data_IF_261194411868
#
_entry.id   IF_261194411868
#
_cell.length_a   1.000
_cell.length_b   1.000
_cell.length_c   1.000
_cell.angle_alpha   90.00
_cell.angle_beta   90.00
_cell.angle_gamma   90.00
#
_symmetry.space_group_name_H-M   'P 1'
#
loop_
_entity.id
_entity.type
_entity.pdbx_description
1 polymer ?
#
# COMPACT_ATOMS: atom_id res chain seq x y z
N UNK A 1 4.44 -7.65 11.42
CA UNK A 1 3.62 -8.11 9.80
C UNK A 1 4.54 -7.70 9.11
N UNK A 2 4.90 -8.79 8.74
CA UNK A 2 6.61 -9.02 7.81
C UNK A 2 5.61 -9.05 6.04
N UNK A 3 4.35 -9.97 5.77
CA UNK A 3 4.20 -9.94 4.56
C UNK A 3 3.31 -9.36 3.73
N UNK A 4 2.52 -8.10 4.72
CA UNK A 4 2.39 -7.24 4.12
C UNK A 4 2.84 -6.04 3.78
N UNK A 5 4.02 -6.01 4.13
CA UNK A 5 5.55 -5.18 4.18
C UNK A 5 5.78 -5.21 2.63
N UNK A 6 5.55 -6.52 2.17
CA UNK A 6 6.51 -7.26 0.75
C UNK A 6 5.51 -6.71 0.28
N UNK A 7 4.00 -7.10 0.61
CA UNK A 7 2.97 -6.88 -0.45
C UNK A 7 2.70 -5.02 -1.08
N UNK A 8 2.91 -4.66 -0.03
CA UNK A 8 2.60 -3.03 -0.11
C UNK A 8 4.12 -2.30 -0.97
N UNK A 9 5.28 -3.45 -1.47
CA UNK A 9 6.80 -2.87 -2.26
C UNK A 9 7.36 -2.16 -1.30
N UNK A 10 7.08 -2.77 0.44
CA UNK A 10 8.08 -1.68 1.27
C UNK A 10 9.05 -2.39 1.42
N UNK A 11 9.24 -3.92 0.98
CA UNK A 11 10.42 -4.46 1.19
C UNK A 11 10.65 -5.40 -0.13
N UNK A 12 11.46 -5.73 -0.42
CA UNK A 12 11.48 -7.03 -1.56
C UNK A 12 11.44 -8.47 -1.03
N UNK A 13 11.35 -9.67 -1.30
CA UNK A 13 11.38 -10.80 -0.80
C UNK A 13 13.02 -11.20 -1.27
N UNK A 14 13.26 -12.08 -0.50
CA UNK A 14 14.94 -12.17 0.13
C UNK A 14 14.94 -13.74 -0.99
N UNK A 15 14.07 -14.34 -1.14
CA UNK A 15 13.91 -15.43 -1.92
C UNK A 15 12.33 -15.61 -2.51
N UNK A 16 12.16 -16.51 -3.56
CA UNK A 16 10.62 -16.56 -4.43
C UNK A 16 10.32 -15.65 -5.03
N UNK A 17 9.44 -15.56 -5.72
CA UNK A 17 8.49 -14.53 -6.08
C UNK A 17 6.89 -14.43 -5.41
N UNK A 18 6.61 -13.31 -5.34
CA UNK A 18 4.42 -12.94 -5.31
C UNK A 18 4.59 -12.42 -6.60
N UNK A 19 3.34 -13.01 -7.07
CA UNK A 19 2.75 -12.95 -8.38
C UNK A 19 1.74 -12.26 -8.17
N UNK A 20 0.74 -11.24 -9.12
CA UNK A 20 -0.19 -11.02 -9.31
C UNK A 20 -0.95 -11.47 -10.71
N UNK A 21 -1.81 -12.24 -10.31
CA UNK A 21 -2.18 -12.77 -11.68
C UNK A 21 -1.34 -13.58 -13.01
N UNK A 22 -0.19 -14.25 -12.18
CA UNK A 22 0.93 -14.54 -12.65
C UNK A 22 1.97 -14.10 -12.81
N UNK A 23 2.05 -12.51 -13.03
CA UNK A 23 3.02 -11.73 -13.44
C UNK A 23 3.39 -11.26 -11.70
N UNK A 24 4.96 -11.05 -12.40
CA UNK A 24 5.56 -11.10 -10.78
C UNK A 24 5.42 -9.20 -10.55
N UNK A 25 5.37 -9.46 -8.65
CA UNK A 25 5.40 -8.27 -8.61
C UNK A 25 5.85 -6.87 -8.63
N UNK A 26 7.06 -7.25 -9.02
CA UNK A 26 8.40 -6.66 -8.80
C UNK A 26 8.55 -6.13 -10.52
N UNK A 27 7.43 -6.81 -11.25
CA UNK A 27 7.53 -5.71 -12.11
C UNK A 27 7.01 -4.49 -12.87
N UNK A 28 5.29 -4.80 -11.70
CA UNK A 28 4.34 -3.38 -11.41
C UNK A 28 4.96 -2.66 -11.58
N UNK A 29 4.96 -1.19 -11.96
CA UNK A 29 5.03 0.27 -11.54
C UNK A 29 5.20 0.14 -10.04
N UNK A 30 5.92 0.50 -8.83
CA UNK A 30 5.31 0.87 -7.75
C UNK A 30 4.33 2.03 -7.42
N UNK A 31 3.47 2.79 -8.45
CA UNK A 31 3.06 3.60 -8.29
C UNK A 31 1.41 2.69 -8.56
N UNK A 32 1.28 1.75 -9.37
CA UNK A 32 0.34 1.22 -9.45
C UNK A 32 0.21 0.13 -8.85
N UNK A 33 1.11 -0.72 -7.69
CA UNK A 33 1.16 -1.35 -6.59
C UNK A 33 0.53 -0.60 -5.15
N UNK A 34 0.87 0.62 -5.43
CA UNK A 34 0.43 1.53 -3.85
C UNK A 34 -0.74 2.46 -4.50
N UNK A 35 -1.32 2.54 -5.21
CA UNK A 35 -2.71 2.56 -5.76
C UNK A 35 -3.74 1.74 -5.70
N UNK A 36 -3.19 0.11 -5.91
CA UNK A 36 -4.45 -0.57 -5.42
C UNK A 36 -4.17 -1.65 -4.06
N UNK A 37 -3.54 -1.08 -3.20
CA UNK A 37 -3.14 -1.35 -2.28
C UNK A 37 -2.86 -0.89 -1.19
N UNK A 38 -3.80 -0.22 0.20
CA UNK A 38 -2.94 0.82 1.04
C UNK A 38 -2.69 -0.07 2.54
N UNK A 39 -1.84 0.15 3.05
CA UNK A 39 -1.98 -0.45 4.55
C UNK A 39 -2.26 0.42 5.98
N UNK A 40 -3.46 -0.25 6.55
CA UNK A 40 -3.46 0.13 8.22
C UNK A 40 -2.69 -0.68 9.48
N UNK A 41 -2.07 0.07 10.31
CA UNK A 41 -1.39 -0.66 11.09
C UNK A 41 -2.20 -0.90 12.02
N UNK A 42 -2.02 -1.53 13.04
CA UNK A 42 -3.18 -1.87 14.36
C UNK A 42 -2.78 -0.78 15.39
N UNK A 43 -1.46 -0.50 15.59
CA UNK A 43 -1.27 0.86 16.30
C UNK A 43 -1.48 1.98 15.39
N UNK A 44 -2.24 2.48 15.01
CA UNK A 44 -2.57 3.50 14.05
C UNK A 44 -2.89 4.82 14.71
N UNK A 45 -1.63 5.63 14.29
CA UNK A 45 -1.76 7.11 14.41
C UNK A 45 -3.19 7.72 14.21
N UNK A 46 -3.59 8.27 15.87
CA UNK A 46 -4.53 9.52 15.57
C UNK A 46 -4.07 10.70 15.13
N UNK A 47 -4.33 11.40 14.08
CA UNK A 47 -3.88 12.89 14.02
C UNK A 47 -4.79 13.63 14.35
N UNK A 48 -4.31 14.65 15.37
CA UNK A 48 -5.30 15.74 16.13
C UNK A 48 -6.21 16.76 14.54
N UNK A 49 -6.93 16.09 13.82
CA UNK A 49 -7.87 16.22 12.73
C UNK A 49 -9.08 15.78 12.66
N UNK A 50 -10.23 16.12 12.34
CA UNK A 50 -11.27 15.71 12.10
C UNK A 50 -11.21 14.37 11.28
N UNK A 51 -12.24 13.19 11.84
CA UNK A 51 -12.24 11.94 11.63
C UNK A 51 -12.58 12.26 9.69
N UNK A 52 -13.28 12.89 9.05
CA UNK A 52 -13.46 12.89 7.82
C UNK A 52 -11.84 12.98 7.54
N UNK A 53 -10.79 14.39 8.00
CA UNK A 53 -9.55 14.19 7.18
C UNK A 53 -8.61 13.11 7.42
N UNK A 54 -8.75 12.68 9.04
CA UNK A 54 -7.82 11.21 9.12
C UNK A 54 -8.35 10.27 8.30
N UNK A 55 -9.43 10.04 7.64
CA UNK A 55 -9.79 9.23 6.72
C UNK A 55 -9.28 9.17 5.45
N UNK A 56 -9.63 11.03 4.55
CA UNK A 56 -9.14 11.48 3.46
C UNK A 56 -7.94 11.36 3.16
N UNK A 57 -6.79 11.07 4.14
CA UNK A 57 -5.49 11.10 4.05
C UNK A 57 -4.76 10.04 3.30
N UNK A 58 -4.60 9.62 2.05
CA UNK A 58 -4.40 9.04 1.18
C UNK A 58 -5.35 9.54 -0.12
N UNK A 59 -6.93 9.71 0.00
CA UNK A 59 -7.22 9.72 -1.50
C UNK A 59 -6.34 11.02 -2.65
N UNK A 60 -6.10 10.32 -3.29
CA UNK A 60 -5.55 11.05 -4.39
C UNK A 60 -6.85 11.96 -5.51
N UNK A 61 -6.74 13.28 -5.49
CA UNK A 61 -7.64 13.85 -5.87
C UNK A 61 -8.03 13.49 -7.25
N UNK A 62 -9.31 12.51 -7.60
CA UNK A 62 -9.62 12.26 -9.28
C UNK A 62 -9.91 12.82 -9.80
N UNK A 63 -8.66 14.16 -10.60
CA UNK A 63 -8.44 14.88 -11.98
C UNK A 63 -9.43 13.99 -12.93
N UNK A 64 -10.33 15.17 -12.64
CA UNK A 64 -11.22 15.25 -13.92
C UNK A 64 -10.37 16.13 -14.56
#
# INVERSE_FOLDING_TARGET
MTLVKLLCRLYNPSGGRITIDGTDLRDYPIADVRGAVSGIFQDFMKFQLSAKDNITLGVRASGV
#
